data_IF_558334380635
#
_entry.id   IF_558334380635
#
_cell.length_a   1.000
_cell.length_b   1.000
_cell.length_c   1.000
_cell.angle_alpha   90.00
_cell.angle_beta   90.00
_cell.angle_gamma   90.00
#
_symmetry.space_group_name_H-M   'P 1'
#
loop_
_entity.id
_entity.type
_entity.pdbx_description
1 polymer ?
#
# COMPACT_ATOMS: atom_id res chain seq x y z
N UNK A 1 -20.42 -4.32 5.04
CA UNK A 1 -20.02 -2.99 5.58
C UNK A 1 -19.99 -2.01 5.04
N UNK A 2 -20.72 -0.69 6.53
CA UNK A 2 -21.11 0.54 5.71
C UNK A 2 -19.66 1.47 5.80
N UNK A 3 -19.41 2.34 4.27
CA UNK A 3 -18.33 2.83 4.35
C UNK A 3 -18.05 4.28 5.54
N UNK A 4 -17.28 3.51 6.40
CA UNK A 4 -16.66 4.98 7.21
C UNK A 4 -16.37 5.58 6.70
N UNK A 5 -16.60 6.90 7.03
CA UNK A 5 -15.87 8.34 6.58
C UNK A 5 -14.55 8.01 7.29
N UNK A 6 -13.83 8.67 7.11
CA UNK A 6 -12.42 9.16 7.72
C UNK A 6 -12.79 9.60 9.04
N UNK A 7 -12.39 9.08 9.99
CA UNK A 7 -12.27 10.04 11.22
C UNK A 7 -11.59 10.96 11.59
N UNK A 8 -11.95 12.21 11.70
CA UNK A 8 -11.10 13.18 12.04
C UNK A 8 -9.73 13.44 13.00
N UNK A 9 -9.81 12.32 14.09
CA UNK A 9 -9.16 11.66 15.07
C UNK A 9 -8.09 11.33 14.06
N UNK A 10 -7.92 10.24 13.52
CA UNK A 10 -7.04 9.72 12.53
C UNK A 10 -5.88 10.56 12.28
N UNK A 11 -6.75 11.69 11.25
CA UNK A 11 -5.67 12.78 9.94
C UNK A 11 -5.55 13.79 11.83
N UNK A 12 -5.57 13.85 12.32
CA UNK A 12 -4.77 14.35 13.68
C UNK A 12 -3.67 13.73 14.20
N UNK A 13 -3.66 12.77 14.24
CA UNK A 13 -2.76 11.82 14.82
C UNK A 13 -1.64 11.69 13.66
N UNK A 14 -1.66 11.37 12.38
CA UNK A 14 -0.91 11.98 11.14
C UNK A 14 -0.11 13.01 11.16
N UNK A 15 -1.09 14.08 10.95
CA UNK A 15 -0.55 15.51 11.22
C UNK A 15 0.43 15.58 12.03
N UNK A 16 0.29 15.32 13.93
CA UNK A 16 1.16 15.35 14.68
C UNK A 16 2.23 14.61 14.37
N UNK A 17 2.40 13.32 14.41
CA UNK A 17 3.67 12.57 13.86
C UNK A 17 4.12 13.18 12.76
N UNK A 18 3.79 13.31 11.59
CA UNK A 18 4.27 14.02 10.32
C UNK A 18 5.35 15.48 10.71
N UNK A 19 4.52 16.06 11.95
CA UNK A 19 4.91 17.23 12.59
C UNK A 19 6.13 17.01 13.15
N UNK A 20 6.04 16.52 14.20
CA UNK A 20 7.14 15.74 14.98
C UNK A 20 8.23 15.28 14.59
N UNK A 21 8.52 15.21 13.10
CA UNK A 21 9.58 14.71 12.24
C UNK A 21 10.06 15.61 11.70
N UNK A 22 9.49 16.93 11.95
CA UNK A 22 10.74 18.11 11.55
C UNK A 22 9.89 18.77 10.05
N UNK A 23 9.29 18.03 9.90
CA UNK A 23 8.80 18.33 8.22
C UNK A 23 8.21 19.49 8.20
N UNK A 24 8.27 21.02 8.57
CA UNK A 24 7.32 22.19 8.99
C UNK A 24 7.05 23.17 7.96
N UNK A 25 7.99 22.95 6.87
CA UNK A 25 7.67 24.30 5.99
C UNK A 25 7.43 23.73 4.46
N UNK A 26 8.16 22.67 4.17
CA UNK A 26 7.51 21.83 2.38
C UNK A 26 6.06 21.48 2.39
N UNK A 27 5.64 20.77 3.28
CA UNK A 27 4.56 20.02 3.24
C UNK A 27 3.36 20.85 3.77
N UNK A 28 3.33 21.91 4.69
CA UNK A 28 2.48 23.18 4.96
C UNK A 28 2.08 24.46 3.74
N UNK A 29 2.65 24.24 2.33
CA UNK A 29 2.31 25.45 1.75
C UNK A 29 1.29 25.19 0.83
N UNK A 30 0.48 24.58 0.79
CA UNK A 30 -0.37 23.84 0.27
C UNK A 30 -1.91 23.56 0.41
N UNK A 31 -2.76 24.10 -0.09
CA UNK A 31 -4.24 24.37 -0.45
C UNK A 31 -4.85 22.91 -1.06
N UNK A 32 -4.54 22.12 -0.64
CA UNK A 32 -4.95 20.69 -0.65
C UNK A 32 -5.17 20.27 0.70
N UNK A 33 -5.17 20.71 1.58
CA UNK A 33 -6.14 20.08 3.11
C UNK A 33 -5.79 18.34 3.03
N UNK A 34 -6.66 17.58 3.48
CA UNK A 34 -6.27 16.32 3.97
C UNK A 34 -5.60 15.47 2.94
N UNK A 35 -5.64 15.60 1.79
CA UNK A 35 -5.06 15.15 -0.01
C UNK A 35 -3.32 15.84 -0.22
N UNK A 36 -3.14 16.71 0.74
CA UNK A 36 -1.36 17.21 1.35
C UNK A 36 -0.95 15.65 1.10
N UNK A 37 0.11 15.70 -0.03
CA UNK A 37 1.07 14.93 0.02
C UNK A 37 2.13 14.68 0.87
N UNK A 38 3.02 13.57 0.98
CA UNK A 38 3.95 13.64 2.36
C UNK A 38 5.06 12.59 1.39
N UNK A 39 6.17 13.07 1.94
CA UNK A 39 7.75 12.85 1.12
C UNK A 39 7.72 11.60 1.71
N UNK A 40 8.18 10.46 1.17
CA UNK A 40 8.61 9.22 1.41
C UNK A 40 10.16 9.31 2.48
N UNK A 41 10.55 10.65 2.47
CA UNK A 41 11.26 10.32 3.29
C UNK A 41 11.20 10.69 4.80
N UNK A 42 9.83 10.88 4.73
CA UNK A 42 9.55 11.09 6.23
C UNK A 42 9.72 9.98 7.14
N UNK A 43 9.86 8.36 6.06
CA UNK A 43 8.72 7.26 6.76
C UNK A 43 10.31 6.24 7.25
N UNK A 44 10.47 5.89 8.33
CA UNK A 44 11.57 5.03 8.43
C UNK A 44 11.70 3.51 7.27
N UNK A 45 13.01 3.34 6.89
CA UNK A 45 12.74 2.17 6.30
C UNK A 45 12.71 1.00 7.28
N UNK A 46 11.84 -0.20 6.58
CA UNK A 46 12.14 -1.24 7.28
C UNK A 46 13.02 -1.90 7.39
N UNK A 47 13.27 -2.42 8.78
CA UNK A 47 14.62 -3.03 9.08
C UNK A 47 14.64 -4.22 7.90
N UNK A 48 15.54 -4.69 7.61
CA UNK A 48 15.63 -6.29 6.53
C UNK A 48 14.19 -6.14 5.43
N UNK A 49 13.58 -5.20 5.70
CA UNK A 49 11.88 -5.59 4.99
C UNK A 49 12.10 -5.58 3.82
N UNK A 50 11.40 -6.68 2.79
CA UNK A 50 11.82 -7.28 1.80
C UNK A 50 9.83 -7.40 1.04
N UNK A 51 9.26 -6.78 0.44
CA UNK A 51 8.01 -7.43 -0.50
C UNK A 51 8.67 -7.92 -1.69
N UNK A 52 7.84 -9.09 -1.63
CA UNK A 52 7.96 -10.25 -2.93
C UNK A 52 6.69 -10.36 -3.23
N UNK A 53 6.80 -10.38 -4.81
CA UNK A 53 5.06 -10.20 -5.47
C UNK A 53 5.18 -11.82 -6.22
N UNK A 54 4.18 -12.31 -6.35
CA UNK A 54 4.00 -13.64 -7.52
C UNK A 54 4.25 -12.63 -9.04
N UNK A 55 4.76 -13.59 -9.78
CA UNK A 55 4.55 -12.94 -11.43
C UNK A 55 3.06 -12.54 -11.64
N UNK A 56 2.33 -13.31 -11.15
CA UNK A 56 0.76 -13.03 -11.20
C UNK A 56 0.16 -11.62 -10.93
N UNK A 57 0.43 -11.35 -9.58
CA UNK A 57 0.44 -10.20 -8.69
C UNK A 57 1.42 -8.94 -9.39
N UNK A 58 2.44 -9.24 -10.10
CA UNK A 58 3.01 -7.94 -10.12
C UNK A 58 2.53 -7.43 -11.73
N UNK A 59 1.90 -8.43 -12.58
CA UNK A 59 1.11 -7.92 -14.03
C UNK A 59 -0.05 -7.36 -13.32
N UNK A 60 -0.99 -7.95 -12.76
CA UNK A 60 -2.14 -7.56 -12.17
C UNK A 60 -2.17 -5.55 -11.89
N UNK A 61 -0.91 -5.89 -11.17
CA UNK A 61 -0.76 -4.13 -10.61
C UNK A 61 -0.42 -3.35 -12.14
N UNK A 62 0.53 -4.09 -12.57
CA UNK A 62 1.06 -3.52 -14.38
C UNK A 62 -0.16 -3.00 -15.06
N UNK A 63 -1.61 -3.74 -15.25
CA UNK A 63 -2.83 -3.43 -15.41
C UNK A 63 -3.32 -2.75 -14.74
N UNK A 64 -3.04 -2.40 -13.58
CA UNK A 64 -3.68 -1.20 -12.60
C UNK A 64 -3.11 -0.13 -12.94
N UNK A 65 -1.69 -0.06 -13.22
CA UNK A 65 -1.06 1.14 -13.46
C UNK A 65 -1.78 1.39 -15.16
N UNK A 66 -1.92 0.61 -16.17
CA UNK A 66 -2.67 1.10 -17.37
C UNK A 66 -3.91 1.18 -17.59
N UNK A 67 -4.52 0.61 -16.43
CA UNK A 67 -6.24 1.55 -16.54
C UNK A 67 -6.19 2.69 -15.68
N UNK A 68 -5.23 3.13 -14.77
CA UNK A 68 -5.16 4.51 -14.37
C UNK A 68 -4.93 5.66 -14.90
N UNK A 69 -3.53 5.39 -15.74
CA UNK A 69 -3.37 6.20 -16.99
C UNK A 69 -4.44 6.29 -17.99
N UNK A 70 -5.12 5.33 -18.72
CA UNK A 70 -6.07 5.54 -19.55
C UNK A 70 -7.08 6.03 -18.86
N UNK A 71 -7.83 6.17 -18.34
CA UNK A 71 -9.39 6.14 -17.42
C UNK A 71 -9.16 7.61 -16.40
N UNK A 72 -7.50 8.00 -16.38
CA UNK A 72 -7.51 8.83 -15.19
C UNK A 72 -8.05 9.11 -13.93
N UNK A 73 -8.22 8.08 -13.41
CA UNK A 73 -8.48 7.87 -12.17
C UNK A 73 -8.11 7.10 -11.40
N UNK A 74 -7.70 6.77 -10.02
CA UNK A 74 -6.96 5.83 -8.99
C UNK A 74 -8.43 4.41 -9.19
N UNK A 75 -7.56 3.58 -9.44
CA UNK A 75 -8.37 1.52 -8.74
C UNK A 75 -7.64 1.41 -8.01
N UNK A 76 -8.80 0.94 -6.85
CA UNK A 76 -8.50 0.46 -5.39
C UNK A 76 -8.15 -1.05 -5.35
N UNK A 77 -7.49 -1.50 -4.72
CA UNK A 77 -7.08 -3.30 -4.87
C UNK A 77 -6.58 -3.62 -3.56
N UNK A 78 -6.95 -4.80 -3.84
CA UNK A 78 -6.13 -5.60 -2.25
C UNK A 78 -5.28 -6.41 -3.04
N UNK A 79 -3.77 -6.68 -2.46
CA UNK A 79 -3.19 -8.25 -2.23
C UNK A 79 -3.25 -9.06 -0.95
N UNK A 80 -3.32 -10.07 -1.52
CA UNK A 80 -3.25 -11.48 -0.13
C UNK A 80 -2.04 -12.05 0.02
N UNK A 81 -1.24 -12.08 0.90
CA UNK A 81 -0.03 -12.83 1.08
C UNK A 81 0.13 -13.32 2.17
N UNK A 82 1.68 -13.47 2.51
CA UNK A 82 1.69 -14.07 4.32
C UNK A 82 3.24 -13.42 4.34
N UNK A 83 3.89 -13.20 5.47
CA UNK A 83 4.65 -13.00 6.27
C UNK A 83 6.05 -14.90 6.31
N UNK A 84 6.51 -14.35 5.02
CA UNK A 84 7.45 -15.65 5.20
C UNK A 84 8.70 -15.62 5.93
N UNK A 85 9.04 -14.57 6.54
CA UNK A 85 10.36 -14.56 7.60
C UNK A 85 10.09 -13.03 8.02
N UNK A 86 10.78 -12.47 9.08
CA UNK A 86 10.78 -11.74 9.43
C UNK A 86 11.05 -10.48 8.91
N UNK A 87 9.96 -9.21 8.28
CA UNK A 87 10.27 -8.13 7.55
C UNK A 87 9.89 -8.18 5.94
N UNK A 88 9.43 -9.87 5.75
CA UNK A 88 9.59 -10.23 4.12
C UNK A 88 7.73 -11.12 3.86
N UNK A 89 7.29 -10.45 3.16
CA UNK A 89 5.84 -10.12 2.91
C UNK A 89 6.15 -11.31 1.44
N UNK A 90 5.18 -11.81 1.33
CA UNK A 90 5.22 -12.40 -0.41
C UNK A 90 3.58 -12.64 -0.22
N UNK A 91 3.14 -11.92 -1.52
CA UNK A 91 1.84 -11.74 -2.17
C UNK A 91 1.38 -12.64 -3.41
N UNK A 92 1.07 -13.44 -3.22
CA UNK A 92 0.40 -13.96 -4.57
C UNK A 92 -0.53 -14.00 -4.81
N UNK A 93 -1.99 -13.20 -4.41
CA UNK A 93 -3.24 -13.56 -4.80
C UNK A 93 -3.75 -12.03 -4.13
N UNK A 94 -4.31 -11.13 -5.17
CA UNK A 94 -5.26 -10.10 -5.35
C UNK A 94 -6.82 -10.12 -5.83
N UNK A 95 -7.31 -8.93 -5.20
CA UNK A 95 -8.66 -8.56 -5.92
C UNK A 95 -8.57 -6.72 -6.16
N UNK A 96 -9.02 -6.54 -7.10
CA UNK A 96 -9.09 -5.41 -8.36
C UNK A 96 -10.65 -4.82 -8.41
N UNK A 97 -10.99 -3.54 -7.84
CA UNK A 97 -12.29 -3.07 -8.22
C UNK A 97 -12.05 -2.30 -9.41
N UNK A 98 -12.98 -2.90 -10.68
CA UNK A 98 -12.91 -2.62 -11.87
C UNK A 98 -14.68 -2.34 -12.36
N UNK A 99 -15.36 -1.97 -11.52
CA UNK A 99 -16.85 -2.18 -12.05
C UNK A 99 -17.40 -0.62 -11.95
N UNK A 100 -17.17 -0.09 -10.53
CA UNK A 100 -17.56 1.24 -10.11
C UNK A 100 -16.75 2.09 -9.93
N UNK A 101 -15.86 2.34 -11.81
CA UNK A 101 -14.98 3.39 -11.54
C UNK A 101 -15.56 4.90 -11.64
N UNK A 102 -16.21 5.60 -11.13
CA UNK A 102 -17.31 6.55 -11.14
C UNK A 102 -16.71 7.67 -10.35
N UNK A 103 -15.79 7.38 -9.55
CA UNK A 103 -14.77 8.66 -9.16
C UNK A 103 -13.48 8.86 -9.13
N UNK A 104 -13.12 9.77 -9.18
CA UNK A 104 -11.42 10.28 -8.86
C UNK A 104 -10.62 9.94 -8.09
N UNK A 105 -11.40 10.01 -6.78
CA UNK A 105 -10.58 9.17 -5.38
C UNK A 105 -11.09 7.40 -5.07
N UNK A 106 -10.11 6.84 -4.77
CA UNK A 106 -9.71 4.99 -4.10
C UNK A 106 -11.45 5.28 -3.17
N UNK A 107 -12.41 4.23 -3.42
CA UNK A 107 -12.97 3.75 -3.34
C UNK A 107 -13.35 2.50 -3.06
N UNK A 108 -12.68 1.60 -1.75
CA UNK A 108 -13.20 -0.02 -1.64
C UNK A 108 -14.67 0.06 -1.28
N UNK A 109 -14.94 -0.81 -1.99
CA UNK A 109 -16.74 -1.00 -1.94
C UNK A 109 -16.90 -1.82 -1.60
N UNK A 110 -18.29 -2.18 -1.20
CA UNK A 110 -18.66 -3.51 0.46
C UNK A 110 -18.39 -5.09 -0.29
N UNK A 111 -18.48 -4.88 -1.42
CA UNK A 111 -18.25 -6.59 -2.26
C UNK A 111 -16.91 -6.57 -2.62
N UNK A 112 -15.36 -5.74 -2.37
CA UNK A 112 -14.29 -6.12 -1.67
C UNK A 112 -13.85 -6.33 -0.33
N UNK A 113 -15.18 -5.70 0.30
CA UNK A 113 -15.14 -5.83 2.24
C UNK A 113 -15.63 -7.39 2.09
N UNK A 114 -16.36 -7.85 1.56
CA UNK A 114 -17.10 -9.29 1.19
C UNK A 114 -16.08 -10.33 1.02
N UNK A 115 -15.29 -9.82 -0.26
CA UNK A 115 -14.32 -10.93 -0.44
C UNK A 115 -13.18 -10.70 0.64
N UNK A 116 -12.82 -9.69 1.09
CA UNK A 116 -11.38 -9.77 2.25
C UNK A 116 -12.16 -10.48 3.01
N UNK A 117 -13.28 -10.65 4.01
CA UNK A 117 -14.20 -10.95 4.87
C UNK A 117 -13.81 -12.70 4.81
N UNK A 118 -14.59 -13.30 3.41
CA UNK A 118 -13.93 -14.55 2.93
C UNK A 118 -12.81 -14.95 2.59
N UNK A 119 -11.87 -14.21 1.77
CA UNK A 119 -10.18 -14.97 1.98
C UNK A 119 -9.85 -14.99 3.49
N UNK A 120 -10.03 -13.84 4.45
CA UNK A 120 -9.50 -13.79 6.12
C UNK A 120 -10.28 -15.40 7.05
N UNK A 121 -11.61 -15.72 6.65
CA UNK A 121 -12.71 -16.56 6.52
C UNK A 121 -12.01 -18.06 6.43
N UNK A 122 -11.98 -18.21 4.96
CA UNK A 122 -11.48 -19.44 4.07
C UNK A 122 -10.29 -19.84 4.09
N UNK A 123 -9.55 -18.88 4.10
CA UNK A 123 -8.44 -19.46 3.66
C UNK A 123 -7.19 -19.72 4.70
N UNK A 124 -7.83 -19.08 6.41
CA UNK A 124 -6.44 -19.60 7.39
C UNK A 124 -4.93 -19.70 7.38
N UNK A 125 -4.83 -18.46 6.21
CA UNK A 125 -3.24 -18.33 6.36
C UNK A 125 -2.62 -18.32 7.37
N UNK A 126 -1.63 -19.05 8.43
CA UNK A 126 -0.88 -18.48 9.26
C UNK A 126 -0.13 -17.51 8.63
N UNK A 127 0.07 -16.06 9.67
CA UNK A 127 0.83 -15.18 9.05
C UNK A 127 -0.16 -14.43 8.18
N UNK A 128 -1.18 -14.51 7.55
CA UNK A 128 -1.89 -13.89 6.68
C UNK A 128 -1.16 -12.45 6.77
N UNK A 129 -1.57 -11.38 5.96
CA UNK A 129 -1.33 -9.92 5.49
C UNK A 129 -1.91 -9.88 4.28
N UNK A 130 -2.34 -8.33 4.42
CA UNK A 130 -3.45 -8.27 3.59
C UNK A 130 -2.68 -6.30 3.42
N UNK A 131 -2.83 -6.33 1.92
CA UNK A 131 -2.28 -5.08 1.62
C UNK A 131 -3.28 -4.07 0.84
N UNK A 132 -3.50 -3.27 1.39
CA UNK A 132 -4.94 -2.17 0.50
C UNK A 132 -4.17 -0.99 -0.06
N UNK A 133 -4.45 -1.11 -1.22
CA UNK A 133 -4.05 -0.88 -2.36
C UNK A 133 -4.07 0.12 -2.97
N UNK A 134 -4.03 1.47 -3.79
CA UNK A 134 -4.38 1.53 -4.96
C UNK A 134 -3.31 2.55 -5.62
N UNK A 135 -3.57 3.37 -6.86
CA UNK A 135 -3.17 3.91 -7.85
C UNK A 135 -3.28 5.34 -8.50
N UNK A 136 -2.02 6.09 -8.50
CA UNK A 136 -2.86 7.27 -8.41
C UNK A 136 -2.33 8.23 -10.69
N UNK A 137 -3.77 8.76 -10.84
CA UNK A 137 -3.09 9.39 -12.07
C UNK A 137 -1.87 10.48 -12.52
N UNK A 138 -2.10 10.79 -13.41
CA UNK A 138 -0.48 11.61 -13.57
C UNK A 138 -1.32 12.86 -13.31
N UNK A 139 -1.38 13.64 -12.43
CA UNK A 139 -2.04 14.45 -12.29
C UNK A 139 -1.42 15.26 -10.79
N UNK A 140 -1.22 16.67 -10.79
CA UNK A 140 -0.32 17.32 -9.62
C UNK A 140 0.91 17.22 -9.28
N UNK A 141 1.61 17.73 -8.68
CA UNK A 141 3.44 17.64 -8.59
C UNK A 141 3.54 16.86 -7.84
N UNK A 142 3.15 16.10 -6.44
CA UNK A 142 3.72 14.81 -5.98
C UNK A 142 2.53 13.78 -6.35
N UNK A 143 1.94 13.21 -7.14
CA UNK A 143 1.51 12.12 -7.90
C UNK A 143 2.38 10.33 -7.11
N UNK A 144 3.52 11.03 -7.04
CA UNK A 144 4.17 9.69 -6.69
C UNK A 144 4.58 9.11 -4.82
N UNK A 145 3.32 10.17 -4.06
CA UNK A 145 3.42 10.12 -2.88
C UNK A 145 2.01 9.86 -1.88
N UNK A 146 1.63 9.11 -0.82
CA UNK A 146 1.05 9.21 0.00
C UNK A 146 0.49 10.25 0.22
N UNK A 147 -1.07 10.35 0.54
CA UNK A 147 -1.55 11.31 0.97
C UNK A 147 -1.62 12.00 2.31
N UNK A 148 -1.72 12.60 3.48
CA UNK A 148 -2.58 12.61 4.76
C UNK A 148 -3.92 11.66 4.81
N UNK A 149 -4.45 11.80 3.70
CA UNK A 149 -5.91 10.85 3.51
C UNK A 149 -5.32 9.22 3.86
N UNK A 150 -4.33 9.09 2.83
CA UNK A 150 -3.82 7.74 2.43
C UNK A 150 -3.05 7.02 4.15
N UNK A 151 -2.54 7.75 5.12
CA UNK A 151 -2.00 7.88 5.97
C UNK A 151 -3.16 7.30 7.24
N UNK A 152 -4.08 8.44 7.23
CA UNK A 152 -4.60 8.01 8.06
C UNK A 152 -5.71 7.00 7.85
N UNK A 153 -6.50 6.78 6.54
CA UNK A 153 -7.12 5.61 5.99
C UNK A 153 -6.54 4.39 6.51
N UNK A 154 -5.18 4.09 6.40
CA UNK A 154 -4.52 2.98 6.98
C UNK A 154 -4.57 2.60 8.30
N UNK A 155 -4.39 3.66 8.95
CA UNK A 155 -4.62 3.54 10.43
C UNK A 155 -5.62 3.65 10.91
N UNK A 156 -7.18 4.44 9.98
CA UNK A 156 -8.73 3.03 10.43
C UNK A 156 -8.82 2.15 10.12
N UNK A 157 -8.17 1.76 9.05
CA UNK A 157 -8.45 0.12 8.33
C UNK A 157 -7.80 -0.84 9.37
N UNK A 158 -6.73 -0.78 9.97
CA UNK A 158 -6.27 -1.56 11.43
C UNK A 158 -6.98 -1.62 12.25
N UNK A 159 -6.94 0.02 12.55
CA UNK A 159 -7.34 0.09 14.17
C UNK A 159 -9.13 0.08 14.57
N UNK A 160 -9.78 0.35 13.37
CA UNK A 160 -11.43 0.19 13.52
C UNK A 160 -12.14 -1.14 12.75
N UNK A 161 -11.51 -1.70 12.38
CA UNK A 161 -11.83 -3.27 11.18
C UNK A 161 -11.88 -3.96 12.07
N UNK A 162 -13.34 -4.69 12.60
CA UNK A 162 -13.48 -5.93 13.82
C UNK A 162 -12.68 -6.79 13.03
N UNK A 163 -12.55 -7.35 11.57
CA UNK A 163 -11.44 -8.38 10.82
C UNK A 163 -10.22 -8.54 11.65
N UNK A 164 -9.96 -7.23 11.42
CA UNK A 164 -8.57 -7.11 11.56
C UNK A 164 -7.93 -7.35 12.93
N UNK A 165 -8.71 -6.57 13.66
CA UNK A 165 -8.73 -6.52 15.48
C UNK A 165 -9.17 -8.36 16.00
N UNK A 166 -9.73 -8.61 15.27
CA UNK A 166 -10.19 -10.30 15.86
C UNK A 166 -9.07 -11.13 15.58
N UNK A 167 -8.39 -11.14 14.00
CA UNK A 167 -8.12 -11.67 13.80
C UNK A 167 -6.11 -12.06 13.73
N UNK A 168 -5.59 -10.90 14.17
CA UNK A 168 -4.03 -10.74 14.16
C UNK A 168 -3.78 -10.85 12.62
N UNK A 169 -4.04 -10.01 12.20
CA UNK A 169 -3.87 -10.09 10.47
C UNK A 169 -2.69 -8.50 10.49
N UNK A 170 -1.85 -8.74 10.23
CA UNK A 170 -1.12 -7.08 9.51
C UNK A 170 -1.56 -6.85 7.71
N UNK A 171 -1.47 -5.23 8.21
CA UNK A 171 -2.25 -4.43 6.96
C UNK A 171 -1.14 -3.39 6.65
N UNK A 172 -0.74 -3.83 4.88
CA UNK A 172 0.48 -3.24 4.21
C UNK A 172 -0.25 -2.46 3.58
N UNK A 173 0.17 -1.09 3.27
CA UNK A 173 -0.14 -0.19 2.39
C UNK A 173 0.00 -0.02 0.77
N UNK A 174 0.07 -0.37 -0.38
CA UNK A 174 0.41 0.18 -1.59
C UNK A 174 0.24 0.96 -2.41
N UNK A 175 0.85 2.01 -3.53
CA UNK A 175 0.91 2.80 -4.00
C UNK A 175 1.41 2.48 -5.35
N UNK A 176 0.50 2.26 -6.07
CA UNK A 176 1.39 2.39 -7.73
C UNK A 176 0.72 3.71 -8.50
N UNK A 177 2.19 4.59 -8.58
CA UNK A 177 2.23 5.14 -9.30
C UNK A 177 2.33 5.49 -10.78
N UNK A 178 2.11 6.88 -11.41
CA UNK A 178 2.45 7.22 -12.33
C UNK A 178 3.72 6.87 -13.47
N UNK A 179 4.49 6.79 -12.63
CA UNK A 179 6.54 6.33 -13.18
C UNK A 179 6.27 5.20 -13.05
N UNK A 180 5.21 4.32 -12.62
CA UNK A 180 5.40 2.85 -12.64
C UNK A 180 5.81 1.96 -10.88
N UNK A 181 6.20 2.96 -10.22
CA UNK A 181 6.94 2.29 -9.31
C UNK A 181 6.04 1.87 -8.27
N UNK A 182 6.09 0.73 -7.67
CA UNK A 182 5.21 0.33 -6.56
C UNK A 182 5.43 0.22 -5.46
N UNK A 183 4.65 1.46 -4.21
CA UNK A 183 5.44 1.81 -3.54
C UNK A 183 4.23 1.12 -2.39
N UNK A 184 4.94 0.69 -0.98
CA UNK A 184 4.81 0.06 0.09
C UNK A 184 5.11 0.85 1.75
N UNK A 185 4.28 0.57 2.24
CA UNK A 185 4.62 1.20 3.37
C UNK A 185 3.44 0.38 4.58
N UNK A 186 4.47 0.18 5.56
CA UNK A 186 3.88 -0.32 7.02
C UNK A 186 3.44 0.75 8.29
N UNK A 187 2.36 0.53 9.08
CA UNK A 187 1.91 1.28 9.93
C UNK A 187 2.18 0.01 11.19
N UNK A 188 3.08 0.71 12.11
CA UNK A 188 3.32 -0.40 13.62
C UNK A 188 2.25 0.85 14.73
N UNK A 189 1.51 0.06 14.78
CA UNK A 189 0.32 0.49 16.01
C UNK A 189 0.91 0.59 17.65
N UNK A 190 1.80 -0.30 17.53
CA UNK A 190 2.87 -0.46 18.52
C UNK A 190 3.75 1.23 18.98
N UNK A 191 4.80 1.00 17.80
CA UNK A 191 5.58 2.60 18.08
C UNK A 191 4.75 3.14 17.18
N UNK A 192 3.48 3.80 16.92
CA UNK A 192 2.60 4.85 16.36
C UNK A 192 3.39 5.42 15.32
N UNK A 193 4.24 4.41 14.22
CA UNK A 193 4.69 5.05 13.14
C UNK A 193 4.69 4.36 11.78
N UNK A 194 5.16 5.04 10.73
CA UNK A 194 5.02 4.30 9.43
C UNK A 194 6.53 4.35 9.04
N UNK A 195 6.62 2.98 8.25
CA UNK A 195 7.61 2.33 8.03
C UNK A 195 7.50 1.71 6.36
N UNK A 196 8.66 2.47 5.44
CA UNK A 196 8.51 2.12 4.09
C UNK A 196 9.40 0.96 3.98
N UNK A 197 8.59 -0.05 2.93
CA UNK A 197 10.16 -1.21 2.30
C UNK A 197 10.39 -0.68 0.67
N UNK A 198 12.01 -0.39 1.07
CA UNK A 198 12.73 0.16 -0.13
C UNK A 198 13.03 -1.19 -0.88
N UNK A 199 12.76 -1.51 -0.97
CA UNK A 199 13.05 -3.57 -1.61
C UNK A 199 11.46 -4.21 -2.10
N UNK A 200 11.39 -3.82 -3.27
CA UNK A 200 10.25 -4.69 -3.99
C UNK A 200 10.60 -5.99 -5.04
N UNK A 201 10.46 -7.18 -5.01
CA UNK A 201 11.29 -8.20 -5.92
C UNK A 201 10.02 -8.52 -6.50
N UNK A 202 9.80 -9.19 -7.90
CA UNK A 202 9.26 -10.33 -8.49
C UNK A 202 9.79 -11.37 -8.19
N UNK A 203 9.22 -12.62 -7.89
CA UNK A 203 9.50 -13.87 -8.43
C UNK A 203 8.72 -14.68 -9.28
N UNK A 204 9.97 -14.95 -10.24
CA UNK A 204 8.76 -15.72 -11.44
C UNK A 204 8.77 -17.39 -11.56
N UNK A 205 7.97 -17.91 -12.43
CA UNK A 205 7.70 -18.83 -12.38
C UNK A 205 8.60 -20.05 -12.33
N UNK A 206 10.08 -19.56 -12.59
CA UNK A 206 11.33 -20.32 -12.42
C UNK A 206 11.78 -20.00 -11.09
N UNK A 207 11.11 -19.55 -9.97
CA UNK A 207 11.76 -19.14 -8.75
C UNK A 207 12.82 -18.17 -8.59
N UNK A 208 12.84 -17.82 -10.15
CA UNK A 208 13.98 -16.59 -10.18
C UNK A 208 13.85 -14.91 -9.71
N UNK A 209 14.22 -14.26 -9.07
CA UNK A 209 13.51 -12.88 -8.21
C UNK A 209 14.96 -11.88 -9.07
N UNK A 210 13.74 -10.60 -9.38
CA UNK A 210 14.20 -9.92 -10.25
C UNK A 210 13.49 -8.49 -9.34
N UNK A 211 14.39 -7.43 -9.00
CA UNK A 211 13.81 -6.47 -8.07
C UNK A 211 12.82 -5.30 -9.23
N UNK A 212 12.36 -4.85 -8.21
CA UNK A 212 11.40 -3.73 -9.53
C UNK A 212 11.58 -2.07 -8.96
N UNK A 213 10.96 -1.24 -9.31
CA UNK A 213 11.55 0.31 -8.65
C UNK A 213 10.36 0.28 -7.77
N UNK A 214 10.90 1.12 -6.55
CA UNK A 214 9.58 1.57 -5.72
C UNK A 214 10.94 3.17 -4.76
N UNK A 215 9.74 3.63 -5.05
CA UNK A 215 9.99 5.50 -4.05
C UNK A 215 11.12 6.04 -5.07
N UNK A 216 11.54 5.68 -5.87
CA UNK A 216 12.12 6.61 -7.45
C UNK A 216 13.64 6.30 -7.36
N UNK A 217 13.59 5.15 -6.59
CA UNK A 217 15.22 4.48 -6.78
C UNK A 217 15.91 4.04 -7.73
N UNK A 218 15.33 4.34 -8.83
CA UNK A 218 15.67 3.71 -10.14
C UNK A 218 16.47 2.82 -10.46
N UNK A 219 16.06 1.55 -9.34
CA UNK A 219 16.48 0.19 -9.57
C UNK A 219 15.46 -1.23 -10.64
N UNK A 220 15.79 -0.78 -11.82
CA UNK A 220 14.98 -1.83 -12.47
C UNK A 220 15.94 -2.70 -13.22
N UNK A 221 15.45 -4.00 -12.83
CA UNK A 221 16.21 -5.70 -14.01
C UNK A 221 17.38 -5.61 -13.34
N UNK A 222 17.37 -5.73 -12.01
CA UNK A 222 18.67 -6.78 -11.51
C UNK A 222 17.85 -8.01 -10.73
N UNK A 223 18.43 -9.15 -11.75
CA UNK A 223 18.57 -10.31 -11.37
C UNK A 223 19.38 -10.55 -10.07
N UNK A 224 18.35 -10.96 -8.71
CA UNK A 224 18.92 -11.31 -7.73
C UNK A 224 18.94 -12.50 -7.03
N UNK A 225 20.47 -13.51 -8.00
CA UNK A 225 20.75 -15.10 -8.16
C UNK A 225 20.46 -15.65 -6.17
N UNK A 226 19.13 -15.99 -6.25
CA UNK A 226 18.73 -16.82 -5.15
C UNK A 226 18.96 -16.13 -3.75
N UNK A 227 17.98 -15.65 -2.93
CA UNK A 227 18.36 -15.94 -1.41
C UNK A 227 17.68 -17.62 -1.21
N UNK A 228 19.07 -17.74 -0.46
CA UNK A 228 19.19 -19.36 0.04
C UNK A 228 18.58 -19.24 1.34
N UNK A 229 18.18 -20.37 1.47
CA UNK A 229 17.39 -20.75 2.52
C UNK A 229 18.17 -20.52 3.87
#
# INVERSE_FOLDING_TARGET
MKKTELKLEYLKRVIEMINNKGLNQDCYNFKYGDETPISSKVFKIMPNGIIILSEEVYYALLKVHELTITKIREIPFFLYGTEIANNQIYFDDFCIQTKKLFKRFSLYTESMYDDLAYEIDYHQRDNLVVCKGHSHPPMGPLMESFSLNDLAGDMQFKKDNSIFKMKKIEVVSCLVTPSKDINFLYYDDKTEDFYRFGKVLVKNNKNMYYRINCYGDGKQDILVKTIKR
#
